data_IF_497127135026
#
_entry.id   IF_497127135026
#
_cell.length_a   1.000
_cell.length_b   1.000
_cell.length_c   1.000
_cell.angle_alpha   90.00
_cell.angle_beta   90.00
_cell.angle_gamma   90.00
#
_symmetry.space_group_name_H-M   'P 1'
#
loop_
_entity.id
_entity.type
_entity.pdbx_description
1 polymer ?
#
# COMPACT_ATOMS: atom_id res chain seq x y z
N UNK A 1 19.13 6.84 5.46
CA UNK A 1 19.28 7.09 6.67
C UNK A 1 19.81 6.01 7.70
N UNK A 2 20.17 6.60 9.17
CA UNK A 2 20.35 6.45 10.24
C UNK A 2 18.73 5.69 11.05
N UNK A 3 18.91 4.84 12.14
CA UNK A 3 17.83 4.66 12.53
C UNK A 3 17.19 5.79 13.69
N UNK A 4 18.26 6.84 14.50
CA UNK A 4 18.19 7.90 15.13
C UNK A 4 17.60 9.02 14.27
N UNK A 5 18.15 9.19 12.95
CA UNK A 5 18.02 10.41 11.90
C UNK A 5 16.44 9.59 11.76
N UNK A 6 15.96 8.51 11.64
CA UNK A 6 14.59 8.22 11.42
C UNK A 6 13.52 8.97 12.26
N UNK A 7 13.99 8.61 13.87
CA UNK A 7 13.24 8.73 14.84
C UNK A 7 13.06 10.89 14.85
N UNK A 8 14.16 11.31 14.49
CA UNK A 8 13.94 12.94 14.42
C UNK A 8 12.73 13.00 13.50
N UNK A 9 12.99 12.45 12.47
CA UNK A 9 11.80 13.13 11.61
C UNK A 9 10.81 12.52 11.92
N UNK A 10 10.53 11.48 12.97
CA UNK A 10 9.02 11.10 13.74
C UNK A 10 8.81 12.28 14.66
N UNK A 11 9.82 12.97 15.13
CA UNK A 11 9.16 13.51 16.18
C UNK A 11 9.20 15.19 15.35
N UNK A 12 9.56 15.34 14.19
CA UNK A 12 9.02 16.41 13.49
C UNK A 12 8.10 16.73 12.55
N UNK A 13 8.15 15.54 12.16
CA UNK A 13 6.58 15.20 11.68
C UNK A 13 5.27 15.69 12.66
N UNK A 14 5.46 15.04 13.52
CA UNK A 14 4.53 15.59 15.10
C UNK A 14 4.33 17.40 14.71
N UNK A 15 5.52 17.63 14.88
CA UNK A 15 4.84 18.98 14.97
C UNK A 15 4.49 20.22 13.67
N UNK A 16 4.59 19.37 12.34
CA UNK A 16 4.26 19.31 11.15
C UNK A 16 2.80 19.32 11.04
N UNK A 17 2.36 17.45 11.90
CA UNK A 17 0.71 17.71 11.78
C UNK A 17 0.12 18.80 12.89
N UNK A 18 0.68 19.41 14.12
CA UNK A 18 0.19 19.85 14.86
C UNK A 18 0.02 21.56 13.98
N UNK A 19 0.80 22.10 13.84
CA UNK A 19 0.48 23.41 12.92
C UNK A 19 0.28 22.95 11.85
N UNK A 20 -0.60 22.33 11.16
CA UNK A 20 -0.92 21.88 9.89
C UNK A 20 0.25 22.68 8.56
N UNK A 21 1.35 22.14 8.65
CA UNK A 21 2.33 22.74 7.76
C UNK A 21 3.85 22.61 8.59
N UNK A 22 4.48 23.10 7.39
CA UNK A 22 6.09 23.30 7.84
C UNK A 22 6.46 24.48 6.73
N UNK A 23 8.08 24.89 7.70
CA UNK A 23 8.93 25.73 7.26
C UNK A 23 9.65 25.21 5.95
N UNK A 24 9.99 25.62 4.76
CA UNK A 24 11.18 25.53 3.45
C UNK A 24 11.08 26.49 3.00
N UNK A 25 12.58 26.36 2.65
CA UNK A 25 13.18 27.83 2.30
C UNK A 25 13.45 29.34 2.94
N UNK A 26 12.42 29.31 4.30
CA UNK A 26 11.95 30.38 4.94
C UNK A 26 10.37 30.76 4.78
N UNK A 27 9.87 29.92 3.83
CA UNK A 27 8.43 30.15 3.57
C UNK A 27 7.42 28.64 4.09
N UNK A 28 5.84 29.69 4.92
CA UNK A 28 5.41 28.34 5.23
C UNK A 28 4.72 28.19 4.08
N UNK A 29 4.68 26.27 4.55
CA UNK A 29 3.76 25.75 3.45
C UNK A 29 2.64 24.91 4.26
N UNK A 30 1.68 25.34 4.01
CA UNK A 30 0.42 24.64 4.41
C UNK A 30 0.17 23.08 4.16
N UNK A 31 -0.32 21.93 4.53
CA UNK A 31 -0.79 20.86 3.94
C UNK A 31 -2.30 21.08 3.50
N UNK A 32 -2.69 20.00 2.67
CA UNK A 32 -3.78 20.30 2.15
C UNK A 32 -4.60 20.17 2.76
N UNK A 33 -4.88 19.31 3.92
CA UNK A 33 -6.30 19.41 4.69
C UNK A 33 -5.74 19.24 6.39
N UNK A 34 -6.53 19.04 7.35
CA UNK A 34 -6.54 19.34 8.16
C UNK A 34 -6.22 17.78 8.72
N UNK A 35 -6.14 17.78 10.78
CA UNK A 35 -5.80 16.44 11.20
C UNK A 35 -6.87 15.78 11.53
N UNK A 36 -8.15 16.48 11.15
CA UNK A 36 -9.67 15.67 11.14
C UNK A 36 -9.95 14.77 10.07
N UNK A 37 -9.01 15.89 8.48
CA UNK A 37 -9.55 14.85 7.25
C UNK A 37 -8.09 13.50 7.49
N UNK A 38 -7.09 13.90 7.88
CA UNK A 38 -6.49 13.04 8.05
C UNK A 38 -6.77 11.62 8.76
N UNK A 39 -7.55 11.74 9.72
CA UNK A 39 -7.92 10.70 10.86
C UNK A 39 -9.55 9.94 10.19
N UNK A 40 -9.41 10.45 8.98
CA UNK A 40 -11.01 9.93 8.39
C UNK A 40 -10.24 8.61 7.88
N UNK A 41 -10.76 7.17 8.08
CA UNK A 41 -10.06 5.75 8.10
C UNK A 41 -12.01 5.78 7.82
N UNK A 42 -11.80 4.33 6.09
CA UNK A 42 -12.68 3.10 6.22
C UNK A 42 -12.23 1.73 7.05
N UNK A 43 -12.61 1.50 7.31
CA UNK A 43 -12.43 0.01 8.20
C UNK A 43 -13.01 -0.91 6.93
N UNK A 44 -12.63 -1.71 6.47
CA UNK A 44 -12.94 -2.84 5.40
C UNK A 44 -12.55 -4.17 6.67
N UNK A 45 -13.35 -4.67 7.03
CA UNK A 45 -13.68 -5.83 7.65
C UNK A 45 -13.57 -7.39 6.79
N UNK A 46 -13.45 -8.12 7.35
CA UNK A 46 -13.51 -9.44 6.32
C UNK A 46 -15.46 -9.81 6.01
N UNK A 47 -16.15 -9.26 6.46
CA UNK A 47 -17.17 -9.37 6.24
C UNK A 47 -17.53 -8.33 5.10
N UNK A 48 -17.54 -6.80 5.73
CA UNK A 48 -17.42 -5.79 4.32
C UNK A 48 -16.80 -6.14 3.09
N UNK A 49 -15.14 -7.01 3.21
CA UNK A 49 -14.52 -7.40 1.99
C UNK A 49 -15.76 -8.35 1.43
N UNK A 50 -16.12 -9.19 2.03
CA UNK A 50 -16.76 -10.69 1.49
C UNK A 50 -17.96 -10.22 0.74
N UNK A 51 -18.65 -9.29 1.46
CA UNK A 51 -19.53 -8.45 0.59
C UNK A 51 -19.46 -8.24 -0.68
N UNK A 52 -18.24 -6.66 -0.47
CA UNK A 52 -17.81 -6.34 -1.93
C UNK A 52 -17.60 -7.27 -2.82
N UNK A 53 -16.95 -8.47 -2.55
CA UNK A 53 -16.62 -9.77 -3.60
C UNK A 53 -17.69 -10.28 -4.12
N UNK A 54 -18.47 -10.73 -3.33
CA UNK A 54 -19.85 -11.31 -3.46
C UNK A 54 -20.97 -10.42 -4.52
N UNK A 55 -20.52 -9.48 -4.40
CA UNK A 55 -21.48 -8.08 -4.89
C UNK A 55 -21.08 -7.64 -6.12
N UNK A 56 -19.96 -8.32 -6.55
CA UNK A 56 -19.17 -7.80 -7.53
C UNK A 56 -19.49 -8.00 -9.10
N UNK A 57 -20.29 -8.91 -9.62
CA UNK A 57 -20.84 -9.34 -10.24
C UNK A 57 -21.90 -8.13 -11.00
N UNK A 58 -22.98 -7.88 -10.27
CA UNK A 58 -23.68 -6.99 -9.75
C UNK A 58 -23.49 -5.26 -9.74
N UNK A 59 -22.29 -4.74 -9.25
CA UNK A 59 -21.77 -4.16 -9.17
C UNK A 59 -21.23 -3.54 -10.70
N UNK A 60 -20.27 -4.42 -10.76
CA UNK A 60 -19.54 -4.47 -12.40
C UNK A 60 -20.38 -4.39 -13.74
N UNK A 61 -21.75 -5.10 -13.54
CA UNK A 61 -22.43 -4.97 -14.37
C UNK A 61 -23.56 -4.04 -14.81
N UNK A 62 -23.35 -3.03 -14.02
CA UNK A 62 -23.99 -1.55 -13.55
C UNK A 62 -23.86 -0.80 -14.09
N UNK A 63 -23.41 0.29 -12.77
CA UNK A 63 -22.37 1.01 -13.16
C UNK A 63 -21.30 1.77 -13.01
N UNK A 64 -20.45 0.41 -13.18
CA UNK A 64 -18.75 0.28 -13.49
C UNK A 64 -18.50 0.06 -15.14
N UNK A 65 -17.81 1.49 -15.53
CA UNK A 65 -16.79 1.45 -16.44
C UNK A 65 -15.31 0.61 -16.63
N UNK A 66 -15.72 -0.83 -17.05
CA UNK A 66 -14.12 -1.21 -17.51
C UNK A 66 -13.28 -0.48 -18.54
N UNK A 67 -12.31 -0.70 -17.86
CA UNK A 67 -10.96 -0.53 -18.65
C UNK A 67 -11.39 -1.00 -20.09
N UNK A 68 -10.67 -0.46 -21.44
CA UNK A 68 -10.15 -0.73 -22.69
C UNK A 68 -9.02 -1.07 -22.98
N UNK A 69 -8.01 0.22 -21.89
CA UNK A 69 -6.50 -0.44 -22.06
C UNK A 69 -6.30 -0.34 -20.53
N UNK A 70 -5.38 -1.04 -19.84
CA UNK A 70 -4.62 -0.45 -18.74
C UNK A 70 -2.83 0.11 -18.90
N UNK A 71 -2.78 0.52 -18.29
CA UNK A 71 -1.05 0.87 -18.52
C UNK A 71 -0.59 0.38 -17.64
N UNK A 72 0.68 -0.66 -17.52
CA UNK A 72 1.09 -1.60 -16.47
C UNK A 72 2.54 -1.15 -16.57
N UNK A 73 3.14 -1.01 -15.61
CA UNK A 73 4.40 -0.59 -15.28
C UNK A 73 5.40 -1.31 -14.22
N UNK A 74 6.91 -1.20 -14.48
CA UNK A 74 7.26 -1.62 -12.83
C UNK A 74 8.36 -0.68 -13.05
N UNK A 75 8.24 0.03 -11.82
CA UNK A 75 9.81 0.61 -11.94
C UNK A 75 10.91 0.46 -10.59
N UNK A 76 11.31 1.23 -10.62
CA UNK A 76 12.83 1.25 -9.51
C UNK A 76 12.56 2.60 -8.86
N UNK A 77 11.07 2.76 -7.94
CA UNK A 77 11.05 3.83 -7.44
C UNK A 77 10.32 3.52 -5.64
N UNK A 78 10.09 4.47 -5.38
CA UNK A 78 9.25 4.74 -3.78
C UNK A 78 8.00 4.47 -4.15
N UNK A 79 6.86 4.12 -3.34
CA UNK A 79 5.62 3.99 -3.51
C UNK A 79 4.83 5.47 -3.81
N UNK A 80 4.92 6.46 -3.39
CA UNK A 80 4.87 8.10 -3.48
C UNK A 80 5.58 9.01 -4.44
N UNK A 81 6.40 8.51 -5.16
CA UNK A 81 6.94 8.79 -6.22
C UNK A 81 6.21 9.42 -7.65
N UNK A 82 5.22 8.42 -7.74
CA UNK A 82 4.66 8.54 -8.64
C UNK A 82 3.19 8.55 -7.90
N UNK A 83 1.97 10.01 -8.74
CA UNK A 83 1.37 10.29 -8.45
C UNK A 83 0.25 9.38 -9.00
N UNK A 84 -0.64 8.54 -8.05
CA UNK A 84 -1.80 7.42 -8.35
C UNK A 84 -3.09 7.86 -6.98
N UNK A 85 -3.89 7.52 -7.37
CA UNK A 85 -5.14 7.74 -6.68
C UNK A 85 -4.82 7.04 -5.61
N UNK A 86 -4.52 5.57 -5.29
CA UNK A 86 -4.16 4.85 -4.19
C UNK A 86 -2.49 4.24 -4.24
N UNK A 87 -2.53 4.23 -3.18
CA UNK A 87 -1.44 3.66 -2.86
C UNK A 87 -1.31 2.27 -1.54
N UNK A 88 -0.85 1.22 -2.23
CA UNK A 88 -0.97 0.37 -1.42
C UNK A 88 0.04 0.22 -0.33
N UNK A 89 -0.04 0.33 1.19
CA UNK A 89 0.70 0.41 2.09
C UNK A 89 0.99 -1.22 2.83
N UNK A 90 2.01 -1.84 2.96
CA UNK A 90 2.62 -3.62 3.21
C UNK A 90 2.44 -3.41 4.81
N UNK A 91 1.45 -3.73 5.17
CA UNK A 91 1.32 -3.35 6.83
C UNK A 91 1.67 -4.06 7.54
N UNK A 92 2.09 -3.61 9.01
CA UNK A 92 2.13 -5.04 10.19
C UNK A 92 0.58 -4.97 10.62
N UNK A 93 0.40 -6.03 10.86
CA UNK A 93 -0.89 -6.72 11.08
C UNK A 93 -1.26 -6.01 12.38
N UNK A 94 -0.11 -5.78 13.78
CA UNK A 94 -0.53 -5.40 14.89
C UNK A 94 -0.49 -4.15 15.26
N UNK A 95 0.44 -2.96 15.05
CA UNK A 95 0.94 -2.11 15.22
C UNK A 95 1.15 -1.07 13.77
N UNK A 96 0.04 0.04 14.16
CA UNK A 96 0.22 0.48 13.15
C UNK A 96 1.46 1.47 13.04
N UNK A 97 1.64 1.63 11.59
CA UNK A 97 3.25 1.87 11.22
C UNK A 97 4.21 1.31 11.86
N UNK A 98 4.01 0.14 12.03
CA UNK A 98 4.90 -0.93 12.35
C UNK A 98 6.17 -0.23 13.51
N UNK A 99 7.62 -0.45 12.80
CA UNK A 99 8.11 0.49 13.85
C UNK A 99 8.96 1.69 13.60
N UNK A 100 7.77 3.09 12.86
CA UNK A 100 8.02 4.02 12.49
C UNK A 100 8.15 5.02 13.61
N UNK A 101 7.91 4.92 14.88
CA UNK A 101 8.35 5.55 15.57
C UNK A 101 9.78 5.19 16.20
N UNK A 102 10.31 3.89 16.72
CA UNK A 102 11.39 3.41 16.57
C UNK A 102 12.48 2.95 15.61
N UNK A 103 11.94 4.01 14.70
CA UNK A 103 13.53 4.48 13.33
C UNK A 103 13.29 3.25 12.15
N UNK A 104 12.62 2.35 12.17
CA UNK A 104 12.71 1.03 11.09
C UNK A 104 12.58 1.88 10.25
N UNK A 105 12.46 1.27 8.82
CA UNK A 105 12.96 1.36 7.28
C UNK A 105 11.98 0.75 6.46
N UNK A 106 11.00 -0.17 6.58
CA UNK A 106 10.09 -0.81 5.70
C UNK A 106 9.49 0.16 5.07
N UNK A 107 8.58 -0.60 3.78
CA UNK A 107 7.83 0.69 3.07
C UNK A 107 6.59 1.06 3.70
N UNK A 108 5.98 1.19 5.05
CA UNK A 108 5.20 1.15 5.82
C UNK A 108 5.25 2.58 6.90
N UNK A 109 7.16 2.26 7.78
CA UNK A 109 7.65 3.59 7.94
C UNK A 109 7.98 4.20 7.05
N UNK A 110 8.28 3.86 5.53
CA UNK A 110 8.67 5.05 4.91
C UNK A 110 7.75 5.71 4.11
N UNK A 111 6.37 5.16 4.33
CA UNK A 111 5.14 5.95 3.90
C UNK A 111 4.70 7.02 4.62
N UNK A 112 5.01 6.74 6.19
CA UNK A 112 4.66 7.28 7.51
C UNK A 112 5.09 8.47 7.85
N UNK A 113 6.75 8.57 7.37
CA UNK A 113 7.65 9.42 7.21
C UNK A 113 7.46 10.76 6.29
N UNK A 114 7.25 10.45 5.25
CA UNK A 114 6.86 10.85 3.99
C UNK A 114 5.16 11.75 3.84
N UNK A 115 4.60 11.51 4.59
CA UNK A 115 3.15 11.45 4.64
C UNK A 115 2.47 11.43 6.16
N UNK A 116 0.90 12.00 6.32
CA UNK A 116 0.53 11.97 7.19
C UNK A 116 -0.34 10.75 7.53
N UNK A 117 -0.30 9.43 6.90
CA UNK A 117 -0.67 8.10 6.91
C UNK A 117 -0.89 7.94 8.11
N UNK A 118 0.62 8.18 9.15
CA UNK A 118 -0.46 7.70 9.98
C UNK A 118 -0.72 8.01 11.32
N UNK A 119 -1.92 9.12 10.91
CA UNK A 119 -2.98 9.65 11.56
C UNK A 119 -4.21 8.59 11.29
N UNK A 120 -4.28 8.49 10.09
CA UNK A 120 -5.00 7.56 9.78
C UNK A 120 -5.18 6.51 10.26
N UNK A 121 -4.22 5.72 10.19
CA UNK A 121 -3.75 4.44 10.53
C UNK A 121 -3.66 4.27 12.33
N UNK A 122 -3.59 5.07 12.51
CA UNK A 122 -3.33 4.85 14.32
C UNK A 122 -4.70 5.38 14.97
N UNK A 123 -5.30 5.68 14.56
CA UNK A 123 -6.64 6.67 14.93
C UNK A 123 -7.46 5.27 15.46
N UNK A 124 -8.72 5.81 16.73
CA UNK A 124 -9.30 5.03 16.96
C UNK A 124 -10.15 4.27 16.20
N UNK A 125 -10.36 4.75 15.04
CA UNK A 125 -11.49 3.47 14.29
C UNK A 125 -10.31 2.34 13.77
N UNK A 126 -9.25 3.00 13.41
CA UNK A 126 -8.24 1.88 12.32
C UNK A 126 -8.07 0.77 13.79
N UNK A 127 -8.26 1.42 15.10
CA UNK A 127 -7.61 0.35 16.18
C UNK A 127 -8.31 -0.86 15.75
N UNK A 128 -9.46 -1.40 15.05
CA UNK A 128 -10.58 -2.06 15.36
C UNK A 128 -9.67 -3.44 14.55
N UNK A 129 -8.80 -2.95 13.01
CA UNK A 129 -8.29 -4.21 12.88
C UNK A 129 -7.05 -4.61 13.77
N UNK A 130 -6.32 -3.73 14.29
CA UNK A 130 -5.05 -4.21 14.74
C UNK A 130 -5.68 -5.10 16.35
N UNK A 131 -6.68 -4.62 17.05
CA UNK A 131 -7.29 -5.16 18.00
C UNK A 131 -7.95 -7.02 17.63
N UNK A 132 -8.28 -7.04 16.63
CA UNK A 132 -8.94 -8.09 15.68
C UNK A 132 -7.41 -9.36 15.69
N UNK A 133 -6.57 -8.37 14.63
CA UNK A 133 -5.43 -9.68 14.61
C UNK A 133 -5.02 -9.70 16.07
N UNK A 134 -4.83 -9.18 16.49
CA UNK A 134 -4.41 -9.33 17.68
C UNK A 134 -5.11 -10.58 18.78
N UNK A 135 -6.78 -10.53 19.18
CA UNK A 135 -7.09 -11.13 19.77
C UNK A 135 -7.30 -12.67 19.08
N UNK A 136 -7.90 -12.15 17.57
CA UNK A 136 -8.61 -13.65 16.95
C UNK A 136 -7.69 -14.01 15.47
N UNK A 137 -6.29 -13.18 15.67
CA UNK A 137 -5.41 -13.32 14.53
C UNK A 137 -5.05 -14.83 14.14
N UNK A 138 -5.34 -15.61 13.26
CA UNK A 138 -4.64 -16.59 13.11
C UNK A 138 -3.05 -16.71 12.33
N UNK A 139 -2.77 -17.78 12.04
CA UNK A 139 -1.38 -17.79 11.28
C UNK A 139 -0.96 -17.17 10.12
N UNK A 140 -2.20 -16.79 9.31
CA UNK A 140 -2.31 -15.81 8.22
C UNK A 140 -2.79 -14.53 8.63
N UNK A 141 -3.24 -14.03 10.28
CA UNK A 141 -3.84 -13.17 10.70
C UNK A 141 -5.07 -13.03 9.99
N UNK A 142 -5.79 -11.28 9.52
CA UNK A 142 -6.81 -11.52 9.04
C UNK A 142 -7.05 -10.96 7.40
N UNK A 143 -8.26 -10.73 7.28
CA UNK A 143 -8.39 -9.91 5.51
C UNK A 143 -8.76 -8.52 5.99
N UNK A 144 -8.36 -8.21 7.30
CA UNK A 144 -8.73 -6.57 7.53
C UNK A 144 -7.64 -6.01 6.59
N UNK A 145 -8.63 -4.77 5.83
CA UNK A 145 -7.86 -3.47 5.29
C UNK A 145 -8.66 -2.16 5.93
N UNK A 146 -7.81 -1.12 5.91
CA UNK A 146 -8.17 -0.03 5.94
C UNK A 146 -7.96 0.79 5.17
N UNK A 147 -8.55 1.39 4.46
CA UNK A 147 -8.85 2.72 3.96
C UNK A 147 -8.93 3.78 4.54
N UNK A 148 -7.60 4.30 3.84
CA UNK A 148 -6.82 6.29 4.20
C UNK A 148 -7.36 6.78 3.07
N UNK A 149 -8.63 7.45 2.77
CA UNK A 149 -8.90 8.33 1.36
C UNK A 149 -8.22 9.21 1.36
N UNK A 150 -7.68 10.29 2.58
CA UNK A 150 -7.18 11.14 1.99
C UNK A 150 -5.58 11.14 2.92
N UNK A 151 -4.19 11.08 2.51
CA UNK A 151 -3.09 11.06 2.99
C UNK A 151 -2.18 12.29 1.90
N UNK A 152 -1.77 13.01 2.96
CA UNK A 152 -1.11 14.04 2.13
C UNK A 152 -0.02 13.98 2.16
N UNK A 153 0.79 13.67 1.00
CA UNK A 153 2.78 13.51 0.97
C UNK A 153 3.18 14.97 0.90
N UNK A 154 4.04 15.08 2.19
CA UNK A 154 5.13 16.47 2.30
C UNK A 154 6.31 16.09 2.04
N UNK A 155 6.50 14.83 1.98
CA UNK A 155 8.24 14.58 1.49
C UNK A 155 8.61 13.49 0.32
N UNK A 156 10.18 13.82 0.57
CA UNK A 156 10.08 13.15 -0.82
C UNK A 156 10.79 11.56 -0.35
N UNK A 157 11.78 10.38 -1.25
CA UNK A 157 12.17 9.24 -0.37
C UNK A 157 13.33 9.82 0.65
N UNK A 158 14.01 10.62 0.03
CA UNK A 158 15.29 10.86 1.06
C UNK A 158 14.84 11.77 2.03
N UNK A 159 13.56 11.82 2.33
CA UNK A 159 13.03 13.05 3.31
C UNK A 159 13.08 14.21 3.21
N UNK A 160 13.27 14.81 2.31
CA UNK A 160 13.26 16.09 1.82
C UNK A 160 11.94 16.78 1.59
N UNK A 161 11.42 18.16 2.39
CA UNK A 161 10.31 18.88 1.82
C UNK A 161 9.99 18.82 0.48
N UNK A 162 8.92 18.31 0.45
CA UNK A 162 8.49 19.14 -0.98
C UNK A 162 8.10 20.56 -1.23
N UNK A 163 8.26 21.30 -1.88
CA UNK A 163 7.82 22.50 -2.58
C UNK A 163 5.91 22.35 -2.41
N UNK A 164 5.59 21.27 -3.23
CA UNK A 164 3.72 21.64 -3.43
C UNK A 164 3.47 20.02 -2.65
N UNK A 165 3.08 19.82 -1.45
CA UNK A 165 2.72 19.21 -1.06
C UNK A 165 1.04 18.23 -1.73
N UNK A 166 1.41 17.15 -2.11
CA UNK A 166 -0.04 16.21 -2.91
C UNK A 166 -0.77 15.20 -1.70
N UNK A 167 -2.17 15.36 -2.51
CA UNK A 167 -2.92 13.84 -1.55
C UNK A 167 -3.03 13.07 -2.35
N UNK A 168 -3.16 11.42 -1.70
CA UNK A 168 -3.68 9.87 -2.45
C UNK A 168 -4.16 9.54 -1.65
N UNK A 169 -4.33 8.77 -1.50
CA UNK A 169 -5.36 7.68 -0.90
C UNK A 169 -4.28 6.10 -0.84
N UNK A 170 -4.31 6.08 0.53
CA UNK A 170 -3.63 4.69 0.90
C UNK A 170 -4.35 3.42 1.48
N UNK A 171 -4.29 2.59 1.13
CA UNK A 171 -4.78 0.95 1.62
C UNK A 171 -3.78 0.36 2.17
N UNK A 172 -4.30 0.09 3.57
CA UNK A 172 -3.30 -0.72 4.75
C UNK A 172 -3.34 -1.56 4.17
N UNK A 173 -2.94 -3.16 3.89
CA UNK A 173 -2.98 -4.46 3.89
C UNK A 173 -2.06 -5.09 4.67
N UNK A 174 -2.07 -5.84 5.73
CA UNK A 174 -1.04 -6.94 5.94
C UNK A 174 -0.78 -8.30 5.27
N UNK A 175 0.61 -8.54 4.94
CA UNK A 175 0.91 -9.79 4.51
C UNK A 175 1.16 -10.90 5.29
N UNK A 176 0.67 -11.99 5.72
CA UNK A 176 1.45 -13.21 6.59
C UNK A 176 3.17 -12.67 6.53
N UNK A 177 3.36 -12.52 8.27
CA UNK A 177 4.48 -13.00 8.40
C UNK A 177 5.43 -14.12 8.14
N UNK A 178 6.40 -14.89 7.56
CA UNK A 178 6.77 -15.92 7.43
C UNK A 178 7.93 -15.66 8.79
N UNK A 179 8.37 -14.93 9.49
CA UNK A 179 9.40 -14.91 10.45
C UNK A 179 8.45 -14.81 11.89
N UNK A 180 7.35 -14.50 11.86
CA UNK A 180 6.52 -14.79 13.18
C UNK A 180 5.18 -15.98 12.60
N UNK A 181 3.73 -15.62 12.60
CA UNK A 181 2.86 -16.08 13.24
C UNK A 181 2.41 -17.46 11.85
N UNK A 182 3.24 -16.72 10.34
CA UNK A 182 3.16 -17.82 9.19
C UNK A 182 4.39 -18.83 8.90
N UNK A 183 4.86 -18.49 10.23
CA UNK A 183 6.29 -19.56 10.13
C UNK A 183 6.02 -21.09 9.85
N UNK A 184 6.83 -21.71 8.99
CA UNK A 184 6.38 -23.11 8.57
C UNK A 184 4.98 -23.58 8.42
N UNK A 185 3.96 -22.47 7.75
CA UNK A 185 2.82 -22.95 7.06
C UNK A 185 3.20 -23.25 5.73
N UNK A 186 2.44 -24.30 4.65
CA UNK A 186 2.43 -24.68 3.44
C UNK A 186 2.88 -23.58 2.42
N UNK A 187 3.27 -24.08 1.60
CA UNK A 187 3.23 -23.08 0.24
C UNK A 187 1.98 -22.66 -0.39
N UNK A 188 1.14 -23.76 -0.11
CA UNK A 188 -0.07 -23.81 -0.93
C UNK A 188 -0.99 -22.85 0.00
N UNK A 189 -1.07 -22.94 1.22
CA UNK A 189 -1.67 -22.39 2.48
C UNK A 189 -1.50 -21.01 2.31
N UNK A 190 -0.13 -21.03 1.34
CA UNK A 190 0.10 -19.16 1.78
C UNK A 190 -0.41 -18.59 0.41
N UNK A 191 0.18 -19.26 -0.96
CA UNK A 191 -0.23 -18.74 -1.92
C UNK A 191 -2.00 -18.95 -2.01
N UNK A 192 -2.28 -19.17 -1.32
CA UNK A 192 -3.99 -19.33 -1.53
C UNK A 192 -4.39 -18.05 -0.47
N UNK A 193 -3.81 -17.87 0.28
CA UNK A 193 -4.40 -16.51 1.38
C UNK A 193 -3.63 -14.93 0.86
N UNK A 194 -2.22 -15.42 0.18
CA UNK A 194 -1.87 -13.98 -0.57
C UNK A 194 -2.57 -14.09 -1.94
N UNK A 195 -3.18 -14.55 -2.77
CA UNK A 195 -3.87 -14.80 -4.35
C UNK A 195 -5.34 -14.07 -3.69
N UNK A 196 -5.77 -15.11 -2.26
CA UNK A 196 -7.24 -14.39 -1.97
C UNK A 196 -7.29 -12.68 -1.63
N UNK A 197 -6.08 -12.60 -1.10
CA UNK A 197 -5.91 -10.92 -0.75
C UNK A 197 -5.68 -10.04 -1.46
N UNK A 198 -5.24 -10.77 -2.29
CA UNK A 198 -4.49 -9.86 -3.20
C UNK A 198 -5.73 -9.53 -4.36
N UNK A 199 -6.72 -10.16 -4.52
CA UNK A 199 -7.58 -10.25 -5.74
C UNK A 199 -8.83 -9.37 -4.77
N UNK A 200 -9.08 -9.83 -3.49
CA UNK A 200 -9.93 -8.62 -2.27
C UNK A 200 -9.49 -7.09 -2.64
N UNK A 201 -8.07 -6.79 -2.18
CA UNK A 201 -7.59 -5.56 -2.43
C UNK A 201 -7.68 -4.85 -3.79
N UNK A 202 -7.91 -5.68 -4.86
CA UNK A 202 -8.19 -4.99 -6.29
C UNK A 202 -9.78 -4.82 -6.38
N UNK A 203 -10.77 -5.76 -6.13
CA UNK A 203 -12.36 -5.53 -5.65
C UNK A 203 -12.41 -4.21 -4.98
N UNK A 204 -11.61 -4.05 -3.80
CA UNK A 204 -11.92 -3.16 -2.94
C UNK A 204 -11.34 -1.86 -3.70
N UNK A 205 -9.98 -1.51 -4.17
CA UNK A 205 -9.55 -0.37 -5.40
C UNK A 205 -10.66 -0.29 -6.09
N UNK A 206 -11.01 -1.06 -6.92
CA UNK A 206 -12.16 -0.24 -7.76
C UNK A 206 -13.44 0.05 -7.13
N UNK A 207 -14.10 -0.63 -6.41
CA UNK A 207 -15.17 -0.65 -5.70
C UNK A 207 -15.36 1.04 -5.14
N UNK A 208 -14.39 1.16 -4.71
CA UNK A 208 -14.38 2.40 -3.87
C UNK A 208 -13.77 3.61 -5.50
N UNK A 209 -13.88 3.47 -6.63
CA UNK A 209 -13.41 4.13 -7.70
C UNK A 209 -12.42 4.66 -8.12
N UNK A 210 -11.34 3.51 -7.39
CA UNK A 210 -9.72 4.16 -7.68
C UNK A 210 -9.32 3.38 -9.23
N UNK A 211 -8.77 4.34 -9.60
CA UNK A 211 -8.34 3.61 -11.44
C UNK A 211 -6.98 3.98 -11.55
N UNK A 212 -6.16 4.72 -10.82
CA UNK A 212 -4.62 4.48 -11.15
C UNK A 212 -4.35 4.29 -9.47
N UNK A 213 -3.52 3.10 -9.95
CA UNK A 213 -2.77 2.37 -8.25
C UNK A 213 -1.57 2.51 -8.69
N UNK A 214 -0.62 2.39 -7.21
CA UNK A 214 0.54 1.79 -7.10
C UNK A 214 0.44 0.61 -6.29
N UNK A 215 1.28 -0.51 -6.60
CA UNK A 215 1.40 -1.72 -5.64
C UNK A 215 3.09 -1.86 -6.06
N UNK A 216 3.75 -2.87 -5.48
CA UNK A 216 4.53 -3.09 -5.31
C UNK A 216 5.09 -4.97 -4.62
N UNK A 217 6.35 -5.08 -4.17
CA UNK A 217 7.02 -6.19 -3.60
C UNK A 217 5.91 -6.41 -2.14
N UNK A 218 4.97 -6.79 -1.96
CA UNK A 218 4.04 -6.79 -0.94
C UNK A 218 4.55 -7.80 -0.45
N UNK A 219 4.76 -8.07 1.29
CA UNK A 219 5.46 -8.67 2.00
C UNK A 219 7.07 -9.44 1.65
N UNK A 220 7.55 -8.82 0.33
CA UNK A 220 9.18 -9.60 0.02
C UNK A 220 10.12 -8.96 0.36
N UNK A 221 10.33 -7.59 1.46
CA UNK A 221 10.54 -7.34 2.86
C UNK A 221 11.14 -8.07 4.19
N UNK A 222 10.84 -7.10 5.43
CA UNK A 222 10.34 -7.82 6.67
C UNK A 222 9.95 -9.04 7.16
N UNK A 223 8.56 -9.41 5.96
CA UNK A 223 7.92 -10.55 6.34
C UNK A 223 8.54 -11.80 5.36
N UNK A 224 9.27 -11.86 4.39
CA UNK A 224 10.19 -13.02 3.99
C UNK A 224 9.60 -13.58 2.42
N UNK A 225 8.61 -13.10 2.38
CA UNK A 225 8.14 -13.36 1.02
C UNK A 225 8.87 -13.47 -0.63
N UNK A 226 9.04 -14.64 -1.02
CA UNK A 226 9.76 -14.79 -2.32
C UNK A 226 9.02 -13.41 -3.46
N UNK A 227 10.05 -12.50 -3.94
CA UNK A 227 9.50 -11.46 -4.63
C UNK A 227 9.02 -11.93 -6.10
N UNK A 228 9.36 -13.38 -6.63
CA UNK A 228 9.19 -14.39 -8.29
C UNK A 228 7.79 -14.73 -8.09
N UNK A 229 7.68 -15.76 -6.76
CA UNK A 229 6.02 -15.70 -6.08
C UNK A 229 5.24 -14.41 -6.32
N UNK A 230 5.49 -13.67 -5.57
CA UNK A 230 4.14 -12.24 -5.69
C UNK A 230 4.38 -11.39 -6.53
N UNK A 231 5.10 -11.74 -7.44
CA UNK A 231 4.63 -11.28 -8.60
C UNK A 231 4.38 -11.94 -9.54
N UNK A 232 4.42 -13.22 -9.06
CA UNK A 232 3.63 -14.19 -10.28
C UNK A 232 2.08 -14.20 -9.70
N UNK A 233 1.64 -14.15 -8.12
CA UNK A 233 0.23 -13.87 -7.89
C UNK A 233 -0.63 -12.83 -8.55
N UNK A 234 0.44 -11.37 -8.75
CA UNK A 234 -0.01 -10.20 -9.31
C UNK A 234 -0.65 -10.54 -10.89
N UNK A 235 0.72 -11.41 -11.64
CA UNK A 235 0.51 -11.88 -13.17
C UNK A 235 -0.82 -12.76 -12.92
N UNK A 236 -1.26 -13.76 -12.62
CA UNK A 236 -2.20 -14.85 -12.33
C UNK A 236 -3.36 -13.66 -12.20
N UNK A 237 -3.64 -12.69 -11.48
CA UNK A 237 -4.77 -11.88 -11.20
C UNK A 237 -5.24 -10.95 -12.04
N UNK A 238 -3.79 -10.14 -12.20
CA UNK A 238 -3.79 -8.97 -13.22
C UNK A 238 -4.02 -9.19 -14.73
N UNK A 239 -3.40 -10.03 -15.07
CA UNK A 239 -2.99 -10.39 -16.44
C UNK A 239 -3.67 -11.60 -17.04
N UNK A 240 -3.99 -12.74 -16.39
CA UNK A 240 -4.55 -14.34 -16.70
C UNK A 240 -6.22 -14.07 -16.78
N UNK A 241 -6.23 -13.52 -15.41
CA UNK A 241 -7.89 -13.40 -14.72
C UNK A 241 -8.06 -11.80 -15.65
N UNK A 242 -7.76 -11.17 -16.21
CA UNK A 242 -7.97 -9.93 -16.70
C UNK A 242 -8.40 -8.81 -15.81
N UNK A 243 -8.05 -8.85 -14.69
CA UNK A 243 -8.81 -7.84 -14.15
C UNK A 243 -7.57 -6.51 -13.88
N UNK A 244 -7.04 -6.48 -14.86
CA UNK A 244 -6.28 -5.33 -15.07
C UNK A 244 -7.45 -4.19 -15.92
N UNK A 245 -8.62 -5.15 -16.53
CA UNK A 245 -9.88 -3.74 -16.81
C UNK A 245 -10.50 -3.25 -16.11
N UNK A 246 -10.34 -3.30 -14.57
CA UNK A 246 -10.81 -2.51 -13.33
C UNK A 246 -9.84 -1.25 -13.35
N UNK A 247 -8.67 -1.09 -14.15
CA UNK A 247 -8.00 0.42 -14.06
C UNK A 247 -7.52 0.75 -15.16
N UNK A 248 -6.79 2.29 -15.12
CA UNK A 248 -6.52 2.78 -16.13
C UNK A 248 -4.90 2.65 -16.37
N UNK A 249 -4.15 2.54 -14.89
CA UNK A 249 -2.95 2.54 -14.30
C UNK A 249 -2.58 1.35 -13.79
N UNK A 250 -1.51 0.90 -14.04
CA UNK A 250 -1.02 -0.06 -12.71
C UNK A 250 0.53 0.35 -12.34
N UNK A 251 1.25 0.91 -11.12
CA UNK A 251 2.14 1.08 -11.22
C UNK A 251 3.39 -0.26 -10.38
N UNK A 252 3.97 -0.88 -10.18
CA UNK A 252 4.71 -1.52 -8.94
C UNK A 252 5.86 -0.97 -9.09
N UNK A 253 5.44 -0.13 -8.12
CA UNK A 253 7.28 0.68 -7.72
C UNK A 253 7.73 -0.54 -6.29
N UNK A 254 8.80 -0.55 -7.21
CA UNK A 254 9.62 -1.54 -6.29
C UNK A 254 10.54 -0.84 -5.91
N UNK A 255 10.77 0.25 -4.81
CA UNK A 255 12.31 0.46 -4.91
C UNK A 255 13.74 -1.03 -3.93
N UNK A 256 14.63 -0.67 -4.92
CA UNK A 256 16.23 -1.34 -4.60
C UNK A 256 17.07 -0.95 -4.83
N UNK A 257 17.84 -0.81 -3.87
CA UNK A 257 19.46 -0.69 -3.87
C UNK A 257 20.28 -1.92 -3.47
N UNK A 258 21.16 -2.49 -4.13
CA UNK A 258 22.17 -3.21 -3.44
C UNK A 258 21.48 -4.56 -3.58
N UNK A 259 21.26 -5.12 -2.84
CA UNK A 259 20.78 -6.09 -2.48
C UNK A 259 19.22 -6.06 -2.41
N UNK A 260 19.07 -5.54 -1.95
CA UNK A 260 17.29 -5.32 -2.72
C UNK A 260 16.73 -5.09 -3.91
N UNK A 261 17.86 -4.76 -4.77
CA UNK A 261 17.26 -4.86 -6.47
C UNK A 261 17.07 -6.47 -6.86
N UNK A 262 17.12 -7.11 -6.08
CA UNK A 262 16.03 -8.83 -6.47
C UNK A 262 15.02 -8.57 -6.50
N UNK A 263 14.30 -7.91 -5.72
CA UNK A 263 12.80 -7.81 -5.69
C UNK A 263 12.27 -6.94 -6.59
N UNK A 264 12.74 -5.96 -7.59
CA UNK A 264 12.90 -5.06 -8.77
C UNK A 264 12.99 -5.93 -9.73
N UNK A 265 14.46 -6.97 -9.93
CA UNK A 265 14.65 -7.87 -11.20
C UNK A 265 13.68 -8.49 -11.23
N UNK A 266 12.80 -9.12 -10.34
CA UNK A 266 11.99 -10.37 -10.34
C UNK A 266 10.76 -10.34 -10.32
N UNK A 267 10.33 -8.87 -10.01
CA UNK A 267 9.10 -7.70 -10.39
C UNK A 267 9.24 -7.48 -11.82
N UNK A 268 10.39 -7.30 -12.48
CA UNK A 268 10.50 -6.60 -13.72
C UNK A 268 10.32 -7.83 -14.98
N UNK A 269 11.27 -8.87 -14.31
CA UNK A 269 10.96 -10.19 -14.98
C UNK A 269 9.47 -11.05 -15.63
N UNK A 270 9.20 -10.92 -14.44
CA UNK A 270 7.82 -11.27 -14.24
C UNK A 270 6.00 -10.66 -14.86
N UNK A 271 6.77 -9.89 -14.67
CA UNK A 271 5.31 -8.51 -15.30
C UNK A 271 5.81 -7.74 -16.87
N UNK A 272 7.33 -7.75 -17.08
CA UNK A 272 7.78 -6.63 -17.93
C UNK A 272 8.15 -7.38 -19.09
N UNK A 273 8.42 -8.81 -19.13
CA UNK A 273 8.70 -9.08 -20.45
C UNK A 273 8.19 -8.24 -21.76
N UNK A 274 8.22 -6.86 -21.51
CA UNK A 274 8.05 -6.18 -22.68
C UNK A 274 8.61 -4.59 -21.70
N UNK A 275 9.31 -4.03 -22.46
CA UNK A 275 9.89 -2.45 -22.44
C UNK A 275 9.09 -1.64 -21.02
N UNK A 276 9.11 -1.79 -20.11
CA UNK A 276 9.19 -0.32 -19.10
C UNK A 276 7.24 -0.58 -19.01
N UNK A 277 7.12 -0.71 -19.85
CA UNK A 277 5.35 -0.53 -19.98
C UNK A 277 4.50 -1.37 -20.49
N UNK A 278 3.71 -1.92 -20.15
CA UNK A 278 2.57 -2.93 -21.48
C UNK A 278 1.22 -2.02 -21.04
N UNK A 279 0.68 -1.68 -22.21
CA UNK A 279 -0.83 -1.62 -22.47
C UNK A 279 -1.20 -2.76 -23.13
N UNK A 280 -2.43 -3.32 -22.50
CA UNK A 280 -3.59 -4.33 -22.20
C UNK A 280 -4.59 -3.67 -23.25
N UNK A 281 -5.26 -4.15 -24.02
CA UNK A 281 -6.04 -3.61 -25.17
C UNK A 281 -7.10 -4.95 -24.96
N UNK A 282 -8.63 -4.33 -25.25
CA UNK A 282 -9.29 -5.35 -26.06
C UNK A 282 -9.18 -5.97 -27.39
#
# INVERSE_FOLDING_TARGET
MSRLANIVVYEENKGILKNNGFYNEGKFIKLPHDLEKHRNVVVLSPNVIKDIVEDKDKFFAGEFKYSSNCEISVVNADSFEYLSDLVMNFANAYHPGGGYKSGACAQEECLCRQSTLYESISSPKASKMYKFNFKFGTAFDSDYMLLSPVVDVFRNIDLEFISKPYTTAVMTIPAPNLFDRAYGQSKEALDKVMKKRLRQYLYCAARFGYRTITLGAWGCGAFGHDARNVAGYFKELIVEEKMWKLFDKIIFAVYGRGNSEYNYRMFKEVLGEVEDCKVYNE
#
